data_IF_989923129391
#
_entry.id   IF_989923129391
#
_cell.length_a   1.000
_cell.length_b   1.000
_cell.length_c   1.000
_cell.angle_alpha   90.00
_cell.angle_beta   90.00
_cell.angle_gamma   90.00
#
_symmetry.space_group_name_H-M   'P 1'
#
loop_
_entity.id
_entity.type
_entity.pdbx_description
1 polymer ?
#
# COMPACT_ATOMS: atom_id res chain seq x y z
N UNK A 1 -7.71 -14.80 -24.98
CA UNK A 1 -7.13 -13.95 -23.53
C UNK A 1 -5.90 -13.68 -23.49
N UNK A 2 -4.82 -13.68 -24.07
CA UNK A 2 -3.53 -12.83 -24.31
C UNK A 2 -3.34 -11.08 -24.62
N UNK A 3 -4.44 -10.66 -25.73
CA UNK A 3 -4.28 -9.56 -26.14
C UNK A 3 -5.04 -8.00 -24.50
N UNK A 4 -5.70 -8.78 -24.10
CA UNK A 4 -6.13 -7.77 -22.62
C UNK A 4 -5.04 -7.81 -22.11
N UNK A 5 -4.29 -8.62 -21.88
CA UNK A 5 -3.24 -8.19 -20.79
C UNK A 5 -1.89 -7.14 -21.06
N UNK A 6 -1.63 -7.40 -22.71
CA UNK A 6 -0.83 -6.45 -23.52
C UNK A 6 -0.95 -4.91 -23.31
N UNK A 7 -2.46 -5.06 -23.95
CA UNK A 7 -2.96 -3.35 -23.72
C UNK A 7 -3.25 -2.95 -22.69
N UNK A 8 -3.68 -3.43 -21.48
CA UNK A 8 -3.35 -3.27 -19.82
C UNK A 8 -1.66 -3.00 -19.78
N UNK A 9 -0.77 -3.45 -19.99
CA UNK A 9 0.90 -3.15 -19.42
C UNK A 9 1.28 -1.87 -20.60
N UNK A 10 0.69 -1.86 -21.32
CA UNK A 10 0.96 -0.79 -22.16
C UNK A 10 -0.04 0.91 -21.57
N UNK A 11 -1.39 0.55 -21.20
CA UNK A 11 -1.25 1.99 -20.33
C UNK A 11 -0.87 1.93 -19.31
N UNK A 12 -0.84 1.16 -18.49
CA UNK A 12 0.38 1.58 -17.29
C UNK A 12 1.53 2.19 -17.42
N UNK A 13 2.44 1.66 -18.27
CA UNK A 13 3.58 2.01 -19.06
C UNK A 13 3.39 3.96 -19.65
N UNK A 14 2.71 3.46 -20.11
CA UNK A 14 2.27 4.91 -20.79
C UNK A 14 2.12 5.72 -19.37
N UNK A 15 1.40 5.72 -18.43
CA UNK A 15 0.92 6.70 -17.29
C UNK A 15 2.24 6.83 -16.54
N UNK A 16 3.24 6.35 -17.05
CA UNK A 16 4.42 6.34 -16.15
C UNK A 16 5.59 6.62 -17.00
N UNK A 17 5.65 6.44 -18.27
CA UNK A 17 6.49 6.98 -18.60
C UNK A 17 6.46 8.41 -19.99
N UNK A 18 5.27 9.20 -20.23
CA UNK A 18 4.66 10.06 -20.37
C UNK A 18 5.20 10.87 -19.35
N UNK A 19 6.14 12.33 -19.70
CA UNK A 19 6.15 13.50 -19.41
C UNK A 19 5.04 14.15 -19.01
N UNK A 20 4.10 14.04 -19.62
CA UNK A 20 2.80 14.42 -19.32
C UNK A 20 2.32 14.65 -17.74
N UNK A 21 1.92 13.22 -17.94
CA UNK A 21 1.16 12.47 -16.61
C UNK A 21 2.84 12.48 -15.45
N UNK A 22 3.37 12.16 -15.31
CA UNK A 22 4.61 12.47 -14.51
C UNK A 22 4.39 13.75 -14.13
N UNK A 23 4.29 14.99 -15.08
CA UNK A 23 3.80 16.25 -14.62
C UNK A 23 2.89 16.71 -13.86
N UNK A 24 1.70 15.80 -14.28
CA UNK A 24 0.22 16.44 -13.51
C UNK A 24 0.52 15.09 -12.30
N UNK A 25 1.34 14.39 -12.09
CA UNK A 25 1.57 13.27 -10.68
C UNK A 25 2.32 14.25 -9.63
N UNK A 26 3.24 15.16 -10.34
CA UNK A 26 4.14 16.23 -9.50
C UNK A 26 3.27 17.28 -9.29
N UNK A 27 2.38 17.52 -10.18
CA UNK A 27 1.56 18.66 -9.79
C UNK A 27 0.36 18.15 -8.75
N UNK A 28 -0.16 16.90 -8.77
CA UNK A 28 -1.24 16.83 -8.06
C UNK A 28 -0.21 16.57 -6.26
N UNK A 29 0.80 15.58 -6.36
CA UNK A 29 1.83 15.92 -5.58
C UNK A 29 2.07 17.39 -4.49
N UNK A 30 2.33 18.41 -4.87
CA UNK A 30 2.32 19.23 -4.57
C UNK A 30 1.35 20.44 -4.60
N UNK A 31 0.14 20.27 -5.45
CA UNK A 31 -1.22 20.61 -4.94
C UNK A 31 -1.85 19.85 -3.92
N UNK A 32 -1.26 18.81 -2.78
CA UNK A 32 -1.45 17.75 -2.17
C UNK A 32 -1.28 18.23 -0.49
N UNK A 33 0.33 18.61 -0.74
CA UNK A 33 1.13 19.49 -0.23
C UNK A 33 0.60 20.76 0.26
N UNK A 34 0.36 21.53 -0.42
CA UNK A 34 -0.55 23.23 -0.16
C UNK A 34 -2.12 22.73 0.40
N UNK A 35 -2.57 21.44 -0.02
CA UNK A 35 -4.08 21.63 0.66
C UNK A 35 -4.02 21.06 1.81
N UNK A 36 -2.50 20.29 2.39
CA UNK A 36 -1.93 19.66 3.92
C UNK A 36 -1.72 20.89 5.23
N UNK A 37 -0.87 22.03 4.06
CA UNK A 37 -0.40 23.00 4.48
C UNK A 37 -2.26 24.15 4.80
N UNK A 38 -2.98 24.02 4.09
CA UNK A 38 -3.85 24.82 4.44
C UNK A 38 -5.22 24.53 6.02
N UNK A 39 -4.91 22.92 5.67
CA UNK A 39 -5.55 22.63 6.85
C UNK A 39 -6.84 21.49 7.11
N UNK A 40 -7.45 21.51 5.66
CA UNK A 40 -8.25 19.60 5.52
C UNK A 40 -7.53 18.76 5.72
N UNK A 41 -7.63 18.56 6.67
CA UNK A 41 -6.60 16.72 6.65
C UNK A 41 -7.53 15.61 6.38
N UNK A 42 -8.87 15.73 6.01
CA UNK A 42 -10.00 15.12 5.43
C UNK A 42 -9.68 14.27 4.19
N UNK A 43 -8.65 15.08 3.26
CA UNK A 43 -9.01 14.71 2.11
C UNK A 43 -7.39 13.66 2.26
N UNK A 44 -6.63 13.11 3.20
CA UNK A 44 -5.76 12.15 3.28
C UNK A 44 -5.91 10.46 3.13
N UNK A 45 -7.51 10.38 3.49
CA UNK A 45 -7.87 8.66 3.51
C UNK A 45 -8.28 8.90 2.01
N UNK A 46 -9.15 9.45 1.42
CA UNK A 46 -9.42 9.11 0.15
C UNK A 46 -8.02 8.89 -1.03
N UNK A 47 -6.77 10.28 -0.28
CA UNK A 47 -5.85 10.04 -1.31
C UNK A 47 -5.42 8.66 -1.22
N UNK A 48 -5.27 8.16 -0.20
CA UNK A 48 -4.55 7.03 0.26
C UNK A 48 -5.63 5.61 -0.41
N UNK A 49 -6.93 5.31 0.24
CA UNK A 49 -7.38 4.40 -0.73
C UNK A 49 -7.74 4.83 -1.88
N UNK A 50 -7.61 5.85 -2.42
CA UNK A 50 -7.34 6.01 -4.37
C UNK A 50 -6.31 5.33 -4.72
N UNK A 51 -5.16 6.16 -4.42
CA UNK A 51 -3.40 5.34 -4.91
C UNK A 51 -3.98 3.65 -4.28
N UNK A 52 -4.10 2.91 -3.52
CA UNK A 52 -4.30 1.69 -3.15
C UNK A 52 -4.79 0.95 -4.15
N UNK A 53 -6.08 1.82 -4.61
CA UNK A 53 -7.40 0.74 -5.33
C UNK A 53 -6.39 0.94 -6.69
N UNK A 54 -6.15 1.55 -7.12
CA UNK A 54 -5.43 1.73 -8.54
C UNK A 54 -4.34 0.80 -8.36
N UNK A 55 -3.17 0.81 -7.45
CA UNK A 55 -1.92 0.29 -7.56
C UNK A 55 -2.62 -1.79 -7.21
N UNK A 56 -3.30 -1.59 -6.72
CA UNK A 56 -4.38 -3.23 -7.01
C UNK A 56 -4.88 -3.53 -8.28
N UNK A 57 -5.62 -2.41 -8.95
CA UNK A 57 -6.52 -2.59 -9.90
C UNK A 57 -5.18 -3.22 -11.11
N UNK A 58 -4.31 -2.48 -11.01
CA UNK A 58 -2.93 -2.62 -12.21
C UNK A 58 -2.85 -4.24 -12.16
N UNK A 59 -2.32 -4.12 -10.35
CA UNK A 59 -1.93 -5.75 -9.59
C UNK A 59 -3.13 -6.92 -10.59
N UNK A 60 -4.38 -6.16 -10.49
CA UNK A 60 -4.92 -7.11 -10.80
C UNK A 60 -5.58 -7.44 -12.20
N UNK A 61 -4.81 -6.09 -12.86
CA UNK A 61 -5.05 -6.87 -14.32
C UNK A 61 -3.89 -7.20 -14.98
N UNK A 62 -2.30 -6.85 -14.36
CA UNK A 62 -1.36 -6.83 -15.12
C UNK A 62 -0.62 -8.21 -14.24
N UNK A 63 -0.54 -8.62 -13.23
CA UNK A 63 0.25 -8.90 -12.23
C UNK A 63 1.24 -8.78 -11.86
N UNK A 64 1.75 -7.37 -12.44
CA UNK A 64 3.05 -6.85 -12.34
C UNK A 64 2.94 -5.36 -11.64
N UNK A 65 3.05 -4.78 -10.21
CA UNK A 65 2.81 -3.80 -9.67
C UNK A 65 4.37 -2.33 -9.86
N UNK A 66 3.86 -1.55 -10.68
CA UNK A 66 4.89 -0.46 -10.94
C UNK A 66 5.03 0.23 -9.59
N UNK A 67 6.42 0.49 -9.59
CA UNK A 67 7.43 0.94 -8.40
C UNK A 67 6.37 2.38 -8.36
N UNK A 68 6.57 3.21 -9.73
CA UNK A 68 5.60 4.76 -9.38
C UNK A 68 4.27 4.65 -8.46
N UNK A 69 3.79 3.89 -7.93
CA UNK A 69 2.46 3.71 -7.18
C UNK A 69 2.63 3.83 -5.54
N UNK A 70 3.79 2.76 -5.35
CA UNK A 70 4.41 2.64 -4.29
C UNK A 70 5.01 4.02 -3.67
N UNK A 71 6.10 4.90 -4.65
CA UNK A 71 6.70 6.03 -4.65
C UNK A 71 5.70 7.03 -4.33
N UNK A 72 4.88 7.25 -5.40
CA UNK A 72 3.59 7.89 -4.82
C UNK A 72 2.92 8.20 -3.53
N UNK A 73 3.05 6.74 -2.97
CA UNK A 73 2.57 6.47 -1.79
C UNK A 73 3.44 6.88 -0.70
N UNK A 74 4.81 6.73 -0.84
CA UNK A 74 6.23 6.88 0.23
C UNK A 74 6.04 8.79 0.04
N UNK A 75 5.97 8.84 -1.26
CA UNK A 75 5.76 10.41 -0.73
C UNK A 75 5.01 11.37 -0.20
N UNK A 76 3.34 11.06 -0.72
CA UNK A 76 2.46 11.58 -0.62
C UNK A 76 2.33 11.02 1.40
N UNK A 77 2.47 10.07 1.65
CA UNK A 77 2.58 9.33 3.22
C UNK A 77 3.48 10.12 4.04
N UNK A 78 4.92 10.09 3.63
CA UNK A 78 5.66 10.95 4.45
C UNK A 78 5.18 12.96 4.22
N UNK A 79 4.91 13.18 3.91
CA UNK A 79 4.47 14.65 3.95
C UNK A 79 3.25 14.62 4.84
N UNK A 80 2.68 13.58 4.72
CA UNK A 80 1.39 13.79 5.82
C UNK A 80 1.89 13.40 7.28
N UNK A 81 2.84 12.56 6.98
CA UNK A 81 3.52 11.73 8.64
C UNK A 81 3.75 13.19 9.15
N UNK A 82 4.47 13.84 8.55
CA UNK A 82 5.24 14.98 9.10
C UNK A 82 4.66 15.86 9.65
N UNK A 83 3.19 16.40 9.49
CA UNK A 83 2.26 16.72 10.01
C UNK A 83 1.30 16.69 10.93
N UNK A 84 1.50 14.58 10.99
CA UNK A 84 0.22 14.11 12.01
C UNK A 84 0.68 13.63 12.80
N UNK A 85 2.16 12.92 12.62
CA UNK A 85 2.87 11.97 13.97
C UNK A 85 4.29 12.14 14.29
N UNK A 86 5.04 12.85 12.90
CA UNK A 86 6.20 13.27 13.87
C UNK A 86 6.92 12.48 12.52
N UNK A 87 7.99 12.85 11.69
CA UNK A 87 8.77 12.09 10.58
C UNK A 87 9.52 10.55 11.36
N UNK A 88 9.75 10.75 12.58
CA UNK A 88 10.34 9.34 13.46
C UNK A 88 9.23 8.25 12.98
N UNK A 89 8.38 8.10 13.52
CA UNK A 89 7.00 7.37 13.84
C UNK A 89 7.09 6.71 12.08
N UNK A 90 6.83 7.62 11.74
CA UNK A 90 6.77 6.91 9.41
C UNK A 90 7.92 6.45 9.19
N UNK A 91 9.19 6.95 10.13
CA UNK A 91 10.37 6.21 9.42
C UNK A 91 10.17 4.85 10.23
N UNK A 92 9.89 5.07 11.49
CA UNK A 92 10.04 3.63 12.28
C UNK A 92 9.42 2.82 11.38
N UNK A 93 7.51 2.95 11.30
CA UNK A 93 6.92 1.92 10.98
C UNK A 93 7.03 1.62 9.49
N UNK A 94 7.86 2.63 8.69
CA UNK A 94 8.51 1.82 6.83
C UNK A 94 9.69 1.15 7.45
N UNK A 95 10.60 1.48 8.32
CA UNK A 95 11.65 0.71 8.31
C UNK A 95 10.94 -0.89 9.26
N UNK A 96 10.50 -0.91 9.58
CA UNK A 96 9.57 -2.45 10.52
C UNK A 96 9.03 -2.98 9.25
N UNK A 97 8.49 -2.34 8.44
CA UNK A 97 7.63 -3.15 7.44
C UNK A 97 8.49 -3.78 6.36
N UNK A 98 9.38 -2.43 6.12
CA UNK A 98 10.42 -2.55 4.76
C UNK A 98 11.58 -4.63 5.48
N UNK A 99 11.63 -4.53 6.72
CA UNK A 99 12.50 -5.32 6.94
C UNK A 99 12.10 -6.35 7.59
N UNK A 100 10.76 -6.63 7.72
CA UNK A 100 9.37 -8.14 7.63
C UNK A 100 9.43 -8.38 6.36
N UNK A 101 9.17 -7.40 5.53
CA UNK A 101 8.71 -8.49 3.98
C UNK A 101 9.90 -8.32 3.28
N UNK A 102 11.08 -8.04 3.27
CA UNK A 102 12.40 -8.59 3.17
C UNK A 102 13.16 -9.90 4.04
N UNK A 103 12.74 -10.02 4.96
CA UNK A 103 12.96 -11.42 5.58
C UNK A 103 12.13 -12.15 4.79
N UNK A 104 10.41 -11.93 4.68
CA UNK A 104 9.86 -12.97 3.89
C UNK A 104 10.05 -13.04 2.57
N UNK A 105 10.49 -11.70 1.79
CA UNK A 105 11.31 -12.11 0.30
C UNK A 105 12.51 -12.94 0.27
N UNK A 106 13.14 -13.28 1.57
CA UNK A 106 14.58 -13.52 1.44
C UNK A 106 14.09 -15.23 1.64
N UNK A 107 13.00 -15.59 2.11
CA UNK A 107 12.79 -17.17 3.06
C UNK A 107 11.86 -17.76 1.74
N UNK A 108 10.68 -16.73 0.95
CA UNK A 108 9.86 -17.15 -0.15
C UNK A 108 9.88 -16.79 -1.20
N UNK A 109 11.49 -16.45 -1.38
CA UNK A 109 12.13 -16.17 -2.85
C UNK A 109 11.35 -16.81 -4.42
N UNK A 110 10.08 -17.98 -4.22
CA UNK A 110 9.78 -17.86 -5.29
C UNK A 110 8.57 -17.64 -5.21
N UNK A 111 7.74 -17.32 -4.07
CA UNK A 111 6.18 -16.83 -4.27
C UNK A 111 5.54 -15.25 -4.14
N UNK A 112 6.91 -14.27 -3.33
CA UNK A 112 7.38 -13.20 -3.31
C UNK A 112 7.54 -11.74 -4.50
N UNK A 113 6.77 -11.03 -5.11
CA UNK A 113 6.97 -10.11 -5.78
C UNK A 113 7.64 -8.78 -5.06
N UNK A 114 8.83 -8.23 -6.11
CA UNK A 114 9.35 -6.94 -5.31
C UNK A 114 8.77 -6.18 -5.63
N UNK A 115 7.88 -5.87 -6.32
CA UNK A 115 6.68 -5.07 -6.11
C UNK A 115 5.51 -5.07 -4.58
N UNK A 116 5.42 -6.24 -4.41
CA UNK A 116 4.46 -5.74 -3.14
C UNK A 116 5.63 -5.59 -2.22
N UNK A 117 6.72 -5.86 -1.90
CA UNK A 117 7.38 -5.13 -1.20
C UNK A 117 7.59 -3.56 -1.29
N UNK A 118 7.99 -3.14 -2.67
CA UNK A 118 8.17 -1.18 -2.41
C UNK A 118 6.38 -0.84 -2.22
N UNK A 119 5.77 -1.79 -2.86
CA UNK A 119 3.90 -1.38 -2.45
C UNK A 119 3.82 -0.97 -0.54
N UNK A 120 4.32 -2.35 0.21
CA UNK A 120 3.83 -2.52 1.28
C UNK A 120 4.65 -1.50 2.41
N UNK A 121 5.94 -1.07 1.64
CA UNK A 121 6.46 0.18 2.47
C UNK A 121 6.39 1.28 2.18
N UNK A 122 6.08 1.88 1.18
CA UNK A 122 4.95 2.76 0.46
C UNK A 122 3.46 3.07 1.67
N UNK A 123 2.94 1.98 1.93
CA UNK A 123 1.99 2.36 2.70
C UNK A 123 2.32 2.42 4.42
N UNK A 124 3.62 1.71 4.63
CA UNK A 124 3.82 2.12 5.68
C UNK A 124 3.96 3.36 6.21
N UNK A 125 4.73 4.20 5.62
CA UNK A 125 4.72 5.85 5.50
C UNK A 125 3.33 6.18 5.99
N UNK A 126 2.54 5.79 5.48
CA UNK A 126 0.99 6.01 6.27
C UNK A 126 0.60 6.44 7.93
N UNK A 127 1.41 5.07 7.83
CA UNK A 127 0.70 4.04 9.31
C UNK A 127 1.82 4.83 10.34
N UNK A 128 1.16 4.70 12.04
CA UNK A 128 1.85 4.65 12.76
C UNK A 128 2.48 2.98 13.00
N UNK A 129 3.52 2.97 14.06
CA UNK A 129 4.25 1.72 13.78
C UNK A 129 3.24 0.53 14.50
N UNK A 130 2.32 0.41 15.34
CA UNK A 130 1.36 -0.52 15.68
C UNK A 130 0.79 -0.63 14.50
N UNK A 131 -0.15 0.23 14.19
CA UNK A 131 -0.77 -0.10 12.84
C UNK A 131 -0.50 -0.95 11.70
N UNK A 132 1.19 -0.52 11.55
CA UNK A 132 1.79 -0.79 10.57
C UNK A 132 1.93 -2.16 10.84
N UNK A 133 2.06 -2.86 12.43
CA UNK A 133 1.73 -4.34 12.64
C UNK A 133 0.48 -4.85 12.00
N UNK A 134 -0.36 -4.31 12.42
CA UNK A 134 -2.13 -4.28 12.38
C UNK A 134 -1.90 -4.74 10.70
N UNK A 135 -1.87 -3.84 9.85
CA UNK A 135 -1.45 -4.02 8.44
C UNK A 135 -1.24 -5.56 7.54
N UNK A 136 -0.13 -5.59 8.60
CA UNK A 136 0.74 -7.00 8.54
C UNK A 136 -0.32 -8.15 8.26
N UNK A 137 -0.67 -7.88 9.57
CA UNK A 137 -1.88 -9.13 10.03
C UNK A 137 -3.00 -8.91 9.58
N UNK A 138 -3.74 -7.90 8.79
CA UNK A 138 -4.82 -7.87 7.99
C UNK A 138 -4.65 -8.07 6.93
N UNK A 139 -3.45 -8.34 6.35
CA UNK A 139 -2.67 -8.44 4.91
C UNK A 139 -2.71 -10.14 4.58
N UNK A 140 -2.23 -10.42 6.09
CA UNK A 140 -1.43 -12.16 5.78
C UNK A 140 -3.30 -12.55 5.99
N UNK A 141 -4.10 -12.43 6.97
CA UNK A 141 -5.40 -12.77 7.10
C UNK A 141 -6.52 -13.01 6.21
N UNK A 142 -6.15 -11.76 5.32
CA UNK A 142 -6.62 -11.88 4.28
C UNK A 142 -6.56 -12.74 2.94
N UNK A 143 -5.27 -12.33 2.49
CA UNK A 143 -4.76 -13.72 1.97
C UNK A 143 -5.07 -15.41 2.36
N UNK A 144 -4.47 -15.67 3.64
CA UNK A 144 -5.01 -16.92 3.88
C UNK A 144 -6.20 -17.24 3.94
N UNK A 145 -7.56 -16.21 4.55
CA UNK A 145 -8.87 -16.77 4.12
C UNK A 145 -9.34 -16.95 2.75
N UNK A 146 -8.48 -16.26 1.79
CA UNK A 146 -8.84 -16.32 0.32
C UNK A 146 -8.29 -17.35 -0.68
N UNK A 147 -7.37 -17.97 0.32
CA UNK A 147 -6.65 -19.46 -0.04
C UNK A 147 -6.94 -20.53 0.81
N UNK A 148 -7.02 -20.52 2.46
CA UNK A 148 -7.62 -21.57 3.28
C UNK A 148 -9.17 -21.97 2.39
N UNK A 149 -9.91 -21.07 1.57
CA UNK A 149 -10.76 -21.39 2.17
C UNK A 149 -11.14 -22.15 0.30
N UNK A 150 -11.09 -21.91 -0.96
CA UNK A 150 -10.63 -22.59 -2.17
C UNK A 150 -9.98 -24.05 -1.92
N UNK A 151 -8.99 -23.95 -0.92
CA UNK A 151 -8.38 -25.27 -0.83
C UNK A 151 -8.77 -26.03 -0.02
N UNK A 152 -10.20 -25.38 0.80
CA UNK A 152 -10.76 -26.56 1.75
C UNK A 152 -11.83 -26.89 0.64
N UNK A 153 -11.87 -26.52 -0.33
CA UNK A 153 -13.19 -26.11 -0.89
C UNK A 153 -12.84 -27.25 -2.36
N UNK A 154 -11.62 -27.53 -2.42
CA UNK A 154 -10.58 -28.56 -3.39
C UNK A 154 -10.40 -27.90 -4.85
N UNK A 155 -11.25 -26.64 -4.85
CA UNK A 155 -10.54 -26.12 -6.08
C UNK A 155 -9.18 -25.55 -6.40
N UNK A 156 -8.73 -25.08 -5.49
CA UNK A 156 -7.52 -24.89 -5.61
C UNK A 156 -6.45 -25.67 -5.82
N UNK A 157 -5.37 -25.80 -6.39
CA UNK A 157 -3.93 -26.84 -6.08
C UNK A 157 -2.59 -25.76 -5.67
N UNK A 158 -1.96 -26.33 -4.24
CA UNK A 158 -0.94 -26.06 -3.93
C UNK A 158 -0.11 -25.13 -4.76
N UNK A 159 -0.01 -24.56 -5.12
CA UNK A 159 1.51 -23.56 -6.06
C UNK A 159 0.37 -22.90 -7.50
N UNK A 160 -0.57 -22.89 -7.08
CA UNK A 160 -1.16 -21.75 -8.10
C UNK A 160 -0.57 -20.01 -7.63
N UNK A 161 -0.09 -19.56 -9.05
CA UNK A 161 1.07 -17.93 -8.14
C UNK A 161 -0.75 -17.10 -7.78
N UNK A 162 -0.53 -16.44 -6.47
CA UNK A 162 -1.42 -15.65 -5.99
C UNK A 162 -0.83 -14.23 -5.94
N UNK A 163 -1.60 -13.28 -6.47
CA UNK A 163 -1.18 -11.99 -6.75
C UNK A 163 -1.66 -11.00 -5.40
N UNK A 164 -0.41 -10.22 -4.39
CA UNK A 164 -0.76 -10.31 -2.90
C UNK A 164 -0.79 -8.67 -3.30
N UNK A 165 -1.04 -7.86 -4.31
CA UNK A 165 -1.45 -6.29 -3.92
C UNK A 165 -2.78 -6.50 -3.37
N UNK A 166 -3.57 -6.72 -4.24
CA UNK A 166 -5.29 -7.27 -3.71
C UNK A 166 -5.19 -6.62 -2.10
N UNK A 167 -4.81 -7.57 -1.61
CA UNK A 167 -3.96 -8.37 0.12
C UNK A 167 -4.01 -6.79 1.01
N UNK A 168 -2.40 -6.81 0.05
CA UNK A 168 -1.81 -5.25 1.13
C UNK A 168 -2.64 -4.04 0.76
N UNK A 169 -3.27 -3.95 -0.75
CA UNK A 169 -4.47 -2.90 -0.25
C UNK A 169 -5.56 -2.97 0.61
N UNK A 170 -6.09 -4.29 0.65
CA UNK A 170 -7.01 -4.18 1.87
C UNK A 170 -6.81 -4.22 3.42
N UNK A 171 -5.52 -4.98 3.61
CA UNK A 171 -4.94 -4.99 4.86
C UNK A 171 -4.66 -3.38 4.91
N UNK A 172 -3.97 -2.96 4.12
CA UNK A 172 -3.37 -1.00 4.25
C UNK A 172 -4.47 -0.32 4.56
N UNK A 173 -6.32 -0.30 4.25
CA UNK A 173 -7.47 0.34 4.20
C UNK A 173 -7.93 0.02 5.57
N UNK A 174 -8.14 -1.16 5.84
CA UNK A 174 -8.52 -1.84 7.08
C UNK A 174 -7.61 -0.99 8.53
N UNK A 175 -6.08 -1.20 8.00
CA UNK A 175 -5.30 -0.62 9.29
C UNK A 175 -5.13 0.80 9.47
N UNK A 176 -5.09 1.37 8.46
CA UNK A 176 -5.32 2.94 8.27
C UNK A 176 -6.57 3.64 8.65
N UNK A 177 -7.72 3.18 8.17
CA UNK A 177 -9.31 2.81 8.67
C UNK A 177 -9.34 2.68 10.55
N UNK A 178 -8.28 1.59 11.18
CA UNK A 178 -8.45 1.48 12.46
C UNK A 178 -7.91 2.53 13.01
N UNK A 179 -6.66 3.24 12.76
CA UNK A 179 -6.14 4.77 13.14
C UNK A 179 -6.91 5.73 12.60
N UNK A 180 -7.45 6.17 11.52
CA UNK A 180 -8.65 7.04 11.82
C UNK A 180 -9.53 7.08 12.93
N UNK A 181 -10.09 6.10 13.01
CA UNK A 181 -11.69 6.03 13.84
C UNK A 181 -10.75 5.40 15.26
N UNK A 182 -10.20 4.84 15.66
CA UNK A 182 -9.54 4.46 16.79
C UNK A 182 -8.53 5.39 17.34
N UNK A 183 -7.40 5.33 16.47
CA UNK A 183 -6.27 6.85 16.92
C UNK A 183 -6.80 8.16 17.93
N UNK A 184 -7.63 9.46 17.59
CA UNK A 184 -7.90 10.23 18.64
C UNK A 184 -9.05 9.24 19.93
N UNK A 185 -8.92 7.78 20.17
CA UNK A 185 -9.56 7.33 20.99
C UNK A 185 -8.75 6.80 22.31
N UNK A 186 -7.34 6.15 21.36
CA UNK A 186 -6.37 6.12 21.94
C UNK A 186 -6.14 6.83 23.16
N UNK A 187 -5.51 6.26 24.56
CA UNK A 187 -5.17 7.32 25.82
C UNK A 187 -3.35 8.33 25.07
N UNK A 188 -3.71 9.36 25.76
CA UNK A 188 -2.28 9.87 25.59
C UNK A 188 -0.59 9.40 25.96
N UNK A 189 -0.77 8.57 27.17
CA UNK A 189 -0.19 7.59 27.29
C UNK A 189 0.36 6.49 26.45
N UNK A 190 -0.42 6.11 25.23
CA UNK A 190 -0.14 5.43 24.39
C UNK A 190 0.69 5.70 23.34
N UNK A 191 2.09 4.69 23.46
CA UNK A 191 3.02 5.49 22.67
C UNK A 191 2.99 5.56 21.15
N UNK A 192 1.16 5.63 20.83
CA UNK A 192 1.03 5.52 19.39
C UNK A 192 -0.23 6.05 18.62
N UNK A 193 -0.74 7.02 20.16
CA UNK A 193 -2.30 7.32 20.04
C UNK A 193 -2.03 9.00 19.78
#
# INVERSE_FOLDING_TARGET
>A
MKRAGEEGTVFWDRLWRHRKWQALWAGGVLGYGALLVRGPSFFSPALFVLLLTLAALEDCRTGYLSDGWSLLLAVTGFMTAFRRQGAGDSLLSAALVFTIYVVLYLVSQKSMGTGDLVLSTGVAFWLSPLTALLFIWFSALSALLFLAIPLLLGRKKAGDPVRFGPFIALGGVMAYGWQEIWGPLLPPWFPFG
#
